data_IF_893341850191
#
_entry.id   IF_893341850191
#
_cell.length_a   1.000
_cell.length_b   1.000
_cell.length_c   1.000
_cell.angle_alpha   90.00
_cell.angle_beta   90.00
_cell.angle_gamma   90.00
#
_symmetry.space_group_name_H-M   'P 1'
#
loop_
_entity.id
_entity.type
_entity.pdbx_description
1 polymer ?
#
# COMPACT_ATOMS: atom_id res chain seq x y z
N UNK A 1 -20.42 16.81 -13.77
CA UNK A 1 -20.65 15.17 -13.09
C UNK A 1 -19.61 15.01 -11.94
N UNK A 2 -19.95 14.88 -10.79
CA UNK A 2 -19.02 14.67 -9.93
C UNK A 2 -17.70 13.29 -10.15
N UNK A 3 -16.69 13.24 -9.81
CA UNK A 3 -16.07 12.23 -10.32
C UNK A 3 -15.99 11.17 -8.75
N UNK A 4 -16.69 10.16 -8.76
CA UNK A 4 -17.03 9.08 -7.90
C UNK A 4 -15.68 7.98 -7.44
N UNK A 5 -14.88 7.90 -6.77
CA UNK A 5 -14.09 7.36 -6.22
C UNK A 5 -14.54 6.21 -5.21
N UNK A 6 -14.12 4.81 -5.96
CA UNK A 6 -14.24 3.72 -4.97
C UNK A 6 -13.09 2.74 -4.64
N UNK A 7 -13.09 2.72 -3.52
CA UNK A 7 -12.29 1.89 -2.66
C UNK A 7 -12.77 0.21 -2.88
N UNK A 8 -11.59 -1.14 -2.80
CA UNK A 8 -12.09 -2.01 -2.61
C UNK A 8 -10.95 -3.47 -2.28
N UNK A 9 -11.30 -4.26 -2.44
CA UNK A 9 -10.55 -5.65 -2.85
C UNK A 9 -10.28 -5.68 -4.09
N UNK A 10 -9.00 -6.33 -3.97
CA UNK A 10 -8.78 -6.27 -5.41
C UNK A 10 -9.15 -8.25 -6.16
N UNK A 11 -9.56 -8.31 -7.20
CA UNK A 11 -10.59 -9.05 -7.65
C UNK A 11 -9.89 -9.55 -8.80
N UNK A 12 -10.49 -11.13 -9.43
CA UNK A 12 -9.88 -12.09 -10.76
C UNK A 12 -9.42 -11.35 -12.05
N UNK A 13 -10.37 -10.00 -12.24
CA UNK A 13 -10.10 -9.10 -13.29
C UNK A 13 -9.20 -8.09 -12.89
N UNK A 14 -9.06 -7.87 -11.93
CA UNK A 14 -8.26 -6.69 -12.18
C UNK A 14 -6.84 -6.58 -11.86
N UNK A 15 -5.94 -7.94 -12.37
CA UNK A 15 -4.80 -8.58 -12.80
C UNK A 15 -3.42 -7.48 -13.92
N UNK A 16 -4.69 -6.88 -14.80
CA UNK A 16 -3.63 -6.03 -15.84
C UNK A 16 -3.38 -4.25 -15.10
N UNK A 17 -4.67 -4.12 -14.73
CA UNK A 17 -4.42 -2.49 -14.38
C UNK A 17 -3.77 -2.91 -12.67
N UNK A 18 -3.72 -3.55 -12.07
CA UNK A 18 -2.78 -3.73 -10.83
C UNK A 18 -1.74 -3.93 -11.41
N UNK A 19 -1.20 -5.00 -12.09
CA UNK A 19 0.46 -5.25 -12.76
C UNK A 19 0.91 -3.85 -13.20
N UNK A 20 0.16 -3.02 -13.92
CA UNK A 20 1.06 -1.66 -14.26
C UNK A 20 1.61 -0.42 -13.16
N UNK A 21 0.17 -0.23 -12.23
CA UNK A 21 0.28 -0.23 -11.21
C UNK A 21 1.51 -0.61 -10.26
N UNK A 22 1.49 -1.79 -10.43
CA UNK A 22 2.82 -2.09 -9.31
C UNK A 22 3.85 -2.10 -10.40
N UNK A 23 4.14 -2.50 -11.33
CA UNK A 23 5.47 -1.89 -12.10
C UNK A 23 6.06 -0.27 -12.00
N UNK A 24 4.79 0.60 -12.56
CA UNK A 24 4.97 1.63 -12.16
C UNK A 24 5.60 2.26 -10.74
N UNK A 25 4.77 1.61 -9.71
CA UNK A 25 5.59 1.54 -8.32
C UNK A 25 7.02 1.23 -8.29
N UNK A 26 7.35 -0.23 -8.74
CA UNK A 26 8.94 0.06 -8.49
C UNK A 26 9.77 0.50 -9.84
N UNK A 27 9.12 1.10 -10.79
CA UNK A 27 9.71 1.62 -11.37
C UNK A 27 10.70 3.52 -10.66
N UNK A 28 9.26 4.19 -9.72
CA UNK A 28 9.46 4.91 -9.15
C UNK A 28 10.45 5.13 -8.29
N UNK A 29 10.72 4.09 -7.64
CA UNK A 29 11.30 3.53 -6.65
C UNK A 29 12.75 3.21 -7.12
N UNK A 30 13.36 2.94 -8.19
CA UNK A 30 14.53 2.38 -8.66
C UNK A 30 15.34 3.07 -8.78
N UNK A 31 16.54 2.79 -8.03
CA UNK A 31 17.92 3.37 -8.27
C UNK A 31 17.75 4.61 -6.97
N UNK A 32 16.74 4.88 -6.40
CA UNK A 32 16.99 5.59 -5.02
C UNK A 32 18.25 4.77 -4.07
N UNK A 33 18.92 6.06 -3.78
CA UNK A 33 20.09 5.64 -2.87
C UNK A 33 19.43 4.88 -1.49
N UNK A 34 19.89 4.08 -0.91
CA UNK A 34 19.85 3.05 0.27
C UNK A 34 18.64 2.19 0.15
N UNK A 35 17.99 2.08 -0.50
CA UNK A 35 17.12 0.95 -0.98
C UNK A 35 17.69 -0.34 -1.85
N UNK A 36 17.47 -1.33 -1.22
CA UNK A 36 18.28 -2.29 -2.38
C UNK A 36 17.35 -2.51 -3.22
N UNK A 37 18.07 -3.05 -4.72
CA UNK A 37 17.41 -3.34 -6.13
C UNK A 37 16.45 -4.41 -5.46
N UNK A 38 14.98 -4.16 -5.86
CA UNK A 38 14.09 -5.32 -5.65
C UNK A 38 13.83 -5.25 -6.86
N UNK A 39 14.59 -6.25 -7.59
CA UNK A 39 14.18 -6.79 -8.82
C UNK A 39 12.94 -7.65 -9.03
N UNK A 40 11.79 -7.49 -9.43
CA UNK A 40 10.87 -8.30 -9.65
C UNK A 40 10.81 -9.00 -11.07
N UNK A 41 11.03 -9.78 -11.14
CA UNK A 41 10.94 -10.55 -12.61
C UNK A 41 9.36 -10.59 -12.86
N UNK A 42 9.25 -11.24 -14.40
CA UNK A 42 7.69 -11.62 -14.47
C UNK A 42 6.70 -12.77 -13.34
N UNK A 43 7.75 -13.42 -12.88
CA UNK A 43 7.11 -14.74 -12.61
C UNK A 43 6.73 -13.96 -11.14
N UNK A 44 7.61 -13.17 -10.28
CA UNK A 44 7.54 -12.52 -8.96
C UNK A 44 6.16 -11.47 -9.58
N UNK A 45 5.77 -10.91 -9.87
CA UNK A 45 4.64 -10.43 -10.19
C UNK A 45 3.30 -11.05 -10.43
N UNK A 46 3.20 -12.80 -10.99
CA UNK A 46 2.78 -13.72 -11.08
C UNK A 46 2.30 -14.51 -9.35
N UNK A 47 3.45 -14.70 -8.90
CA UNK A 47 3.54 -14.79 -7.22
C UNK A 47 3.00 -14.34 -6.17
N UNK A 48 3.05 -12.82 -6.60
CA UNK A 48 2.59 -11.78 -5.76
C UNK A 48 0.82 -11.73 -6.33
N UNK A 49 0.53 -11.62 -7.35
CA UNK A 49 -1.12 -11.57 -7.67
C UNK A 49 -1.59 -13.05 -6.98
N UNK A 50 -1.13 -14.14 -7.18
CA UNK A 50 -1.85 -14.89 -6.59
C UNK A 50 -1.99 -15.19 -4.72
N UNK A 51 -0.65 -14.57 -3.97
CA UNK A 51 -0.68 -14.24 -2.99
C UNK A 51 -1.65 -13.29 -2.58
N UNK A 52 -1.90 -12.02 -3.27
CA UNK A 52 -3.01 -11.16 -2.62
C UNK A 52 -4.67 -11.91 -2.84
N UNK A 53 -4.69 -12.61 -4.37
CA UNK A 53 -5.92 -13.36 -4.49
C UNK A 53 -6.58 -14.02 -3.53
N UNK A 54 -5.59 -14.97 -2.80
CA UNK A 54 -6.04 -15.73 -1.86
C UNK A 54 -6.03 -15.00 -0.56
N UNK A 55 -5.48 -13.53 -0.06
CA UNK A 55 -5.45 -13.21 1.27
C UNK A 55 -5.44 -13.47 2.17
N UNK A 56 -4.43 -14.36 2.37
CA UNK A 56 -4.70 -15.26 3.51
C UNK A 56 -3.04 -14.79 4.44
N UNK A 57 -2.02 -14.20 3.79
CA UNK A 57 -0.84 -13.35 4.35
C UNK A 57 -1.08 -12.19 3.75
N UNK A 58 -1.04 -12.17 2.82
CA UNK A 58 -0.70 -10.70 2.53
C UNK A 58 -2.28 -9.95 1.75
N UNK A 59 -2.95 -8.68 2.00
CA UNK A 59 -4.06 -8.48 1.30
C UNK A 59 -3.62 -7.15 0.32
N UNK A 60 -4.68 -6.95 -0.68
CA UNK A 60 -4.73 -5.83 -1.53
C UNK A 60 -5.52 -5.46 -1.93
N UNK A 61 -6.22 -4.02 -1.61
CA UNK A 61 -7.06 -2.99 -2.14
C UNK A 61 -6.49 -2.16 -3.08
N UNK A 62 -7.47 -1.90 -4.20
CA UNK A 62 -7.12 -0.86 -5.11
C UNK A 62 -8.25 0.44 -5.18
N UNK A 63 -7.89 1.17 -5.66
CA UNK A 63 -8.80 2.97 -5.60
C UNK A 63 -9.34 2.94 -7.45
N UNK A 64 -10.48 3.23 -7.31
CA UNK A 64 -10.37 3.22 -8.68
C UNK A 64 -11.08 5.10 -8.64
N UNK A 65 -10.59 5.61 -9.86
CA UNK A 65 -11.62 6.99 -10.45
C UNK A 65 -12.43 6.44 -12.02
N UNK A 66 -13.76 6.95 -12.01
CA UNK A 66 -14.89 6.78 -13.03
C UNK A 66 -14.49 5.51 -13.44
N UNK A 67 -14.50 4.28 -12.48
CA UNK A 67 -13.50 2.79 -12.98
C UNK A 67 -12.56 2.62 -13.08
N UNK A 68 -11.41 3.61 -13.74
CA UNK A 68 -10.24 3.51 -13.56
C UNK A 68 -9.41 3.14 -12.73
N UNK A 69 -8.22 2.15 -12.04
CA UNK A 69 -7.51 2.21 -11.11
C UNK A 69 -6.50 2.92 -11.42
N UNK A 70 -6.80 3.67 -10.25
CA UNK A 70 -5.36 5.01 -9.94
C UNK A 70 -4.60 4.54 -8.49
N UNK A 71 -5.30 3.79 -7.90
CA UNK A 71 -4.04 3.51 -6.43
C UNK A 71 -4.47 2.19 -6.27
N UNK A 72 -3.28 1.57 -5.92
CA UNK A 72 -3.55 -0.04 -5.43
C UNK A 72 -2.43 0.24 -3.46
N UNK A 73 -2.63 -0.46 -2.52
CA UNK A 73 -2.05 -0.61 -1.26
C UNK A 73 -2.46 -2.15 -1.01
N UNK A 74 -0.98 -2.72 -0.56
CA UNK A 74 -0.81 -4.08 -0.02
C UNK A 74 -0.49 -3.83 1.15
N UNK A 75 -0.85 -4.84 2.02
CA UNK A 75 -1.33 -4.51 3.57
C UNK A 75 -1.09 -6.28 4.18
N UNK A 76 -0.41 -6.23 5.54
CA UNK A 76 -1.07 -7.22 6.12
C UNK A 76 -0.76 -7.11 7.89
N UNK A 77 -1.64 -8.18 8.23
CA UNK A 77 -1.54 -8.35 9.82
C UNK A 77 -0.67 -9.22 10.59
N UNK A 78 -0.74 -8.38 11.51
CA UNK A 78 0.44 -9.80 12.39
C UNK A 78 0.30 -9.21 13.48
N UNK A 79 0.98 -10.60 14.67
CA UNK A 79 0.61 -10.42 16.03
C UNK A 79 1.58 -9.31 16.39
N UNK A 80 0.69 -8.88 17.78
CA UNK A 80 1.76 -8.46 18.04
C UNK A 80 1.86 -9.18 20.10
N UNK A 81 3.54 -8.91 20.44
CA UNK A 81 3.87 -9.73 21.62
C UNK A 81 3.22 -9.67 22.91
N UNK A 82 2.63 -8.34 22.81
CA UNK A 82 1.96 -7.60 24.32
C UNK A 82 0.97 -7.01 24.21
N UNK A 83 0.42 -6.97 23.04
CA UNK A 83 -1.12 -6.27 22.85
C UNK A 83 -1.86 -6.75 21.54
N UNK A 84 -3.03 -6.12 20.92
CA UNK A 84 -3.87 -6.08 19.80
C UNK A 84 -2.91 -6.11 19.05
N UNK A 85 -3.19 -7.02 18.01
CA UNK A 85 -2.82 -7.24 16.78
C UNK A 85 -2.49 -6.14 15.57
N UNK A 86 -1.33 -5.93 14.81
CA UNK A 86 -0.59 -4.84 13.79
C UNK A 86 -0.87 -4.87 12.55
N UNK A 87 -1.07 -3.78 11.84
CA UNK A 87 -1.37 -4.03 10.61
C UNK A 87 -0.25 -3.01 10.18
N UNK A 88 0.73 -3.75 8.71
CA UNK A 88 1.65 -3.39 8.42
C UNK A 88 1.46 -3.11 6.76
N UNK A 89 1.56 -1.37 6.57
CA UNK A 89 1.21 -1.16 5.10
C UNK A 89 1.97 -0.89 4.58
N UNK A 90 2.49 -2.27 3.70
CA UNK A 90 3.98 -2.55 2.95
C UNK A 90 3.91 -1.71 1.67
N UNK A 91 3.02 -1.45 1.33
CA UNK A 91 2.93 -1.15 0.01
C UNK A 91 1.80 0.42 -0.17
N UNK A 92 2.18 1.20 -0.98
CA UNK A 92 0.93 2.45 -1.21
C UNK A 92 1.38 3.09 -2.45
N UNK A 93 0.31 3.31 -3.38
CA UNK A 93 1.02 3.91 -4.49
C UNK A 93 -0.59 4.24 -4.90
N UNK A 94 -0.32 5.42 -5.93
CA UNK A 94 -0.68 6.46 -6.09
C UNK A 94 -0.93 6.87 -7.83
N UNK A 95 -1.03 6.79 -9.10
CA UNK A 95 -0.64 7.26 -9.93
C UNK A 95 -0.87 8.67 -10.01
N UNK A 96 0.79 9.40 -10.37
CA UNK A 96 1.20 10.63 -10.08
C UNK A 96 -0.15 11.67 -10.68
N UNK A 97 -0.31 11.21 -12.06
CA UNK A 97 -1.38 11.91 -12.94
C UNK A 97 -2.77 12.46 -11.79
N UNK A 98 -3.31 12.06 -10.65
CA UNK A 98 -4.57 12.03 -10.20
C UNK A 98 -4.01 11.88 -8.66
N UNK A 99 -2.41 12.28 -8.43
CA UNK A 99 -2.57 12.66 -6.81
C UNK A 99 -2.79 14.32 -6.43
N UNK A 100 -2.91 14.12 -4.84
CA UNK A 100 -3.54 15.51 -4.43
C UNK A 100 -5.46 15.98 -4.68
N UNK A 101 -5.81 14.49 -5.26
CA UNK A 101 -7.38 14.26 -4.82
C UNK A 101 -7.70 13.05 -3.43
N UNK A 102 -6.99 13.25 -2.61
CA UNK A 102 -7.23 12.28 -1.53
C UNK A 102 -7.70 10.88 -1.63
N UNK A 103 -6.82 10.14 -2.72
CA UNK A 103 -6.66 8.63 -2.90
C UNK A 103 -6.21 8.39 -1.90
N UNK A 104 -5.10 8.56 -1.63
CA UNK A 104 -4.00 7.93 -0.74
C UNK A 104 -4.61 8.12 0.69
N UNK A 105 -5.24 8.77 1.02
CA UNK A 105 -6.13 9.77 2.20
C UNK A 105 -6.68 8.12 2.64
N UNK A 106 -7.74 7.84 1.38
CA UNK A 106 -9.10 7.06 1.02
C UNK A 106 -8.63 5.53 1.66
N UNK A 107 -7.42 5.57 0.79
CA UNK A 107 -6.52 4.04 1.11
C UNK A 107 -6.18 3.63 2.40
N UNK A 108 -5.68 4.75 3.00
CA UNK A 108 -5.38 4.55 4.00
C UNK A 108 -6.37 4.35 5.41
N UNK A 109 -7.40 4.99 5.47
CA UNK A 109 -8.71 4.75 5.83
C UNK A 109 -9.41 3.25 5.73
N UNK A 110 -9.05 2.80 4.43
CA UNK A 110 -9.81 1.88 4.36
C UNK A 110 -9.42 0.55 4.74
N UNK A 111 -7.82 0.57 4.69
CA UNK A 111 -7.00 -0.32 5.29
C UNK A 111 -6.85 -0.06 6.85
N UNK A 112 -6.99 0.97 7.79
CA UNK A 112 -7.33 1.18 8.86
C UNK A 112 -8.79 0.56 9.50
N UNK A 113 -9.76 0.70 8.62
CA UNK A 113 -10.87 0.25 9.07
C UNK A 113 -10.75 -1.22 8.72
N UNK A 114 -10.37 -2.04 7.89
CA UNK A 114 -10.16 -3.51 7.69
C UNK A 114 -9.44 -4.53 8.53
N UNK A 115 -8.16 -3.45 9.25
CA UNK A 115 -7.48 -3.72 10.25
C UNK A 115 -8.37 -3.76 11.38
N UNK A 116 -9.06 -2.77 11.81
CA UNK A 116 -9.49 -2.50 13.23
C UNK A 116 -11.03 -4.55 13.52
N UNK A 117 -11.35 -4.18 11.93
CA UNK A 117 -12.23 -5.32 11.95
C UNK A 117 -11.59 -6.82 12.17
N UNK A 118 -10.42 -6.53 12.26
CA UNK A 118 -9.48 -8.22 12.03
C UNK A 118 -8.68 -7.85 13.18
N UNK A 119 -8.54 -7.21 14.49
CA UNK A 119 -8.29 -7.50 15.49
C UNK A 119 -7.10 -6.79 15.13
N UNK A 120 -6.76 -5.93 14.21
CA UNK A 120 -5.14 -5.71 14.10
C UNK A 120 -5.19 -3.76 14.08
N UNK A 121 -5.88 -3.12 15.35
CA UNK A 121 -6.11 -1.94 15.08
C UNK A 121 -4.78 -0.64 14.75
N UNK A 122 -3.21 -1.22 15.37
CA UNK A 122 -2.31 -0.46 14.85
C UNK A 122 -1.95 -0.96 13.39
N UNK A 123 -2.53 0.49 13.11
CA UNK A 123 -1.77 0.57 11.61
C UNK A 123 -0.21 1.51 11.45
N UNK A 124 1.01 0.97 10.64
CA UNK A 124 2.09 1.72 10.63
C UNK A 124 2.51 1.22 9.22
N UNK A 125 3.43 1.87 9.08
CA UNK A 125 3.84 1.85 7.93
C UNK A 125 5.27 2.68 8.03
N UNK A 126 5.96 2.58 7.31
CA UNK A 126 7.51 2.55 6.45
C UNK A 126 7.88 3.89 5.63
N UNK A 127 8.64 4.95 5.57
CA UNK A 127 8.67 6.10 4.85
C UNK A 127 10.31 6.03 4.65
N UNK A 128 11.18 7.17 3.69
CA UNK A 128 12.31 7.50 3.85
C UNK A 128 11.70 8.67 4.44
N UNK A 129 13.09 9.13 5.47
CA UNK A 129 12.90 10.59 6.17
C UNK A 129 12.65 11.62 5.36
N UNK A 130 13.28 11.81 4.34
CA UNK A 130 12.73 12.88 3.46
C UNK A 130 12.08 12.72 2.43
N UNK A 131 11.15 11.85 2.62
CA UNK A 131 10.09 11.14 1.02
C UNK A 131 8.77 12.84 1.38
N UNK A 132 8.43 12.95 0.07
CA UNK A 132 7.61 13.72 0.02
C UNK A 132 6.49 13.45 0.17
N UNK A 133 6.08 12.18 0.62
CA UNK A 133 5.10 11.85 0.87
C UNK A 133 4.41 11.90 2.36
N UNK A 134 5.41 12.46 3.15
CA UNK A 134 5.53 12.45 4.82
C UNK A 134 4.53 14.22 4.83
N UNK A 135 4.27 14.88 3.90
CA UNK A 135 3.33 16.10 4.13
C UNK A 135 2.31 15.27 4.53
N UNK A 136 2.12 14.50 3.45
CA UNK A 136 0.37 14.01 3.92
C UNK A 136 0.35 13.12 4.93
N UNK A 137 1.77 12.17 5.44
CA UNK A 137 1.61 11.16 6.50
C UNK A 137 1.75 11.94 7.67
N UNK A 138 1.91 13.28 7.88
CA UNK A 138 1.92 14.02 9.34
C UNK A 138 0.69 14.44 9.02
N UNK A 139 -0.07 14.42 8.68
CA UNK A 139 -1.97 15.12 8.44
C UNK A 139 -2.63 13.62 8.96
N UNK A 140 -2.47 12.86 8.79
CA UNK A 140 -2.90 11.44 8.46
C UNK A 140 -2.99 10.60 9.62
N UNK A 141 -1.49 10.43 10.08
CA UNK A 141 -0.80 9.94 11.39
C UNK A 141 0.15 10.32 12.15
N UNK A 142 0.92 9.73 13.03
CA UNK A 142 2.13 10.43 13.67
C UNK A 142 3.74 9.84 13.12
N UNK A 143 4.58 10.55 13.33
CA UNK A 143 5.38 10.16 13.41
C UNK A 143 6.08 9.95 14.72
N UNK A 144 6.35 8.15 14.83
CA UNK A 144 6.91 7.96 16.14
C UNK A 144 8.32 7.93 16.70
N UNK A 145 8.90 8.44 15.58
CA UNK A 145 10.15 8.47 16.14
C UNK A 145 11.12 7.36 16.35
N UNK A 146 10.63 5.91 15.44
CA UNK A 146 11.30 5.02 15.59
C UNK A 146 12.47 4.96 14.72
N UNK A 147 13.51 4.34 14.18
CA UNK A 147 14.01 4.02 12.39
C UNK A 147 14.20 2.69 12.61
N UNK A 148 14.76 2.40 11.32
CA UNK A 148 14.41 0.59 11.14
C UNK A 148 16.05 0.67 10.47
N UNK A 149 16.54 -0.60 11.10
CA UNK A 149 17.54 -1.32 11.15
C UNK A 149 16.90 -2.50 9.80
N UNK A 150 18.08 -2.99 9.22
CA UNK A 150 18.20 -4.28 8.48
C UNK A 150 19.69 -4.97 8.32
N UNK A 151 19.70 -6.00 9.25
CA UNK A 151 20.43 -6.94 9.25
C UNK A 151 21.37 -8.35 7.66
N UNK A 152 22.50 -7.91 7.45
CA UNK A 152 22.41 -8.48 6.37
C UNK A 152 23.48 -7.30 4.84
#
# INVERSE_FOLDING_TARGET
MATVLTIGPLTTCDRDEWEGLARAFHAHFAGRPGRPETRVDDDGYERTWQRLLDGEQIRGISARLDGRMVGIAHYLFHASVWSVGRCYLADLFVDPQVRRRGVATALIEWVARDAGEHGAPRLYWNTEVDAEARALYDKVARYRGYIVYSYG
#
